data_IF_577905140336
#
_entry.id   IF_577905140336
#
_cell.length_a   1.000
_cell.length_b   1.000
_cell.length_c   1.000
_cell.angle_alpha   90.00
_cell.angle_beta   90.00
_cell.angle_gamma   90.00
#
_symmetry.space_group_name_H-M   'P 1'
#
loop_
_entity.id
_entity.type
_entity.pdbx_description
1 polymer ?
#
# COMPACT_ATOMS: atom_id res chain seq x y z
N UNK A 1 75.24 30.17 -28.04
CA UNK A 1 73.83 30.67 -27.13
C UNK A 1 72.46 30.61 -28.01
N UNK A 2 71.54 29.84 -28.07
CA UNK A 2 70.01 29.59 -28.48
C UNK A 2 69.49 28.97 -27.30
N UNK A 3 69.15 28.99 -26.24
CA UNK A 3 68.32 28.05 -25.79
C UNK A 3 66.96 28.87 -25.43
N UNK A 4 65.90 28.08 -26.59
CA UNK A 4 64.54 28.34 -26.75
C UNK A 4 63.62 27.44 -25.51
N UNK A 5 63.17 28.58 -24.36
CA UNK A 5 62.13 27.91 -23.69
C UNK A 5 61.06 28.08 -24.11
N UNK A 6 60.30 26.13 -24.06
CA UNK A 6 59.00 26.09 -24.43
C UNK A 6 58.04 26.32 -22.71
N UNK A 7 57.49 26.80 -22.94
CA UNK A 7 56.43 26.96 -21.90
C UNK A 7 55.26 25.76 -22.25
N UNK A 8 55.16 25.09 -21.73
CA UNK A 8 53.67 24.14 -21.22
C UNK A 8 52.51 24.87 -20.63
N UNK A 9 51.36 25.05 -21.03
CA UNK A 9 50.41 25.63 -20.12
C UNK A 9 50.05 24.38 -19.88
N UNK A 10 49.35 23.57 -19.01
CA UNK A 10 49.06 22.76 -18.10
C UNK A 10 47.25 23.37 -18.12
N UNK A 11 46.27 22.85 -18.67
CA UNK A 11 45.25 23.69 -18.33
C UNK A 11 44.50 22.45 -17.53
N UNK A 12 44.52 22.77 -16.20
CA UNK A 12 43.61 22.03 -15.05
C UNK A 12 41.95 22.13 -15.79
N UNK A 13 41.36 21.37 -16.32
CA UNK A 13 39.87 21.36 -15.97
C UNK A 13 39.62 20.98 -14.48
N UNK A 14 38.58 21.61 -13.82
CA UNK A 14 38.41 21.56 -12.97
C UNK A 14 36.75 20.36 -12.20
N UNK A 15 36.49 19.50 -12.84
CA UNK A 15 34.97 19.17 -13.39
C UNK A 15 34.69 18.86 -11.74
N UNK A 16 34.15 20.14 -11.46
CA UNK A 16 32.82 20.47 -10.48
C UNK A 16 32.29 19.06 -10.13
N UNK A 17 32.08 18.17 -9.58
CA UNK A 17 30.71 17.17 -9.11
C UNK A 17 30.19 17.41 -8.30
N UNK A 18 29.02 18.09 -8.35
CA UNK A 18 28.19 18.58 -7.70
C UNK A 18 27.17 17.15 -7.14
N UNK A 19 27.64 16.86 -5.96
CA UNK A 19 27.10 16.21 -4.83
C UNK A 19 25.98 16.46 -4.52
N UNK A 20 24.50 16.37 -5.21
CA UNK A 20 23.30 16.72 -4.61
C UNK A 20 23.25 15.98 -3.15
N UNK A 21 23.21 16.46 -2.74
CA UNK A 21 22.95 15.74 -1.04
C UNK A 21 21.37 15.77 -0.99
N UNK A 22 20.42 14.42 -0.91
CA UNK A 22 19.83 14.26 -1.21
C UNK A 22 18.59 14.55 0.35
N UNK A 23 18.32 15.43 0.19
CA UNK A 23 17.51 16.19 1.30
C UNK A 23 16.49 15.09 1.89
N UNK A 24 16.65 14.48 3.18
CA UNK A 24 15.62 14.22 3.41
C UNK A 24 14.27 14.80 3.36
N UNK A 25 13.70 13.77 3.30
CA UNK A 25 11.80 14.24 2.90
C UNK A 25 10.84 12.97 3.54
N UNK A 26 9.61 13.43 4.22
CA UNK A 26 9.16 12.69 5.10
C UNK A 26 7.75 13.20 4.47
N UNK A 27 6.47 12.13 4.79
CA UNK A 27 5.10 12.39 4.62
C UNK A 27 4.52 11.66 5.19
N UNK A 28 4.06 12.39 6.26
CA UNK A 28 2.87 11.04 7.23
C UNK A 28 1.07 12.02 7.18
N UNK A 29 0.32 10.66 7.14
CA UNK A 29 -0.93 10.63 7.44
C UNK A 29 -1.25 10.10 8.52
N UNK A 30 -2.27 10.54 8.81
CA UNK A 30 -3.68 9.85 9.54
C UNK A 30 -4.87 9.58 9.75
N UNK A 31 -5.61 8.26 9.85
CA UNK A 31 -6.82 8.06 9.71
C UNK A 31 -7.45 7.96 10.67
N UNK A 32 -8.67 7.88 10.97
CA UNK A 32 -9.73 7.68 12.29
C UNK A 32 -9.62 6.53 12.47
N UNK A 33 -10.34 6.72 13.81
CA UNK A 33 -10.52 5.27 14.70
C UNK A 33 -11.64 4.62 14.45
N UNK A 34 -12.19 3.49 14.50
CA UNK A 34 -13.31 2.62 14.14
C UNK A 34 -13.82 3.06 12.88
N UNK A 35 -13.35 2.78 11.75
CA UNK A 35 -13.74 2.96 10.63
C UNK A 35 -13.48 1.57 9.95
N UNK A 36 -12.74 0.37 10.64
CA UNK A 36 -12.40 -0.69 10.02
C UNK A 36 -13.53 -1.86 9.54
N UNK A 37 -14.57 -1.04 9.10
CA UNK A 37 -16.01 -1.82 8.68
C UNK A 37 -15.91 -1.48 6.56
N UNK A 38 -15.36 -1.23 6.00
CA UNK A 38 -14.88 -1.08 4.72
C UNK A 38 -16.09 -0.54 4.25
N UNK A 39 -16.98 -0.61 3.41
CA UNK A 39 -18.26 0.09 3.34
C UNK A 39 -19.42 0.44 4.45
N UNK A 40 -19.05 0.48 5.23
CA UNK A 40 -19.74 0.71 6.61
C UNK A 40 -20.48 -0.04 6.48
N UNK A 41 -20.77 -1.24 6.59
CA UNK A 41 -21.17 -2.45 7.01
C UNK A 41 -20.20 -3.54 7.18
N UNK A 42 -19.03 -4.04 7.10
CA UNK A 42 -18.52 -5.28 6.91
C UNK A 42 -18.52 -5.46 8.63
N UNK A 43 -18.48 -6.84 9.10
CA UNK A 43 -18.56 -7.90 10.38
C UNK A 43 -17.24 -8.15 10.10
N UNK A 44 -16.48 -8.21 11.76
CA UNK A 44 -15.26 -9.09 11.60
C UNK A 44 -15.50 -10.41 11.89
N UNK A 45 -14.33 -11.18 11.41
CA UNK A 45 -14.45 -12.55 11.68
C UNK A 45 -14.69 -13.11 13.26
N UNK A 46 -15.47 -13.90 13.59
CA UNK A 46 -15.41 -14.22 14.93
C UNK A 46 -14.50 -15.14 15.66
N UNK A 47 -13.25 -15.69 15.21
CA UNK A 47 -12.70 -15.91 16.13
C UNK A 47 -11.55 -15.18 16.68
N UNK A 48 -11.32 -15.36 17.76
CA UNK A 48 -10.35 -14.18 18.53
C UNK A 48 -8.80 -13.86 18.12
N UNK A 49 -8.63 -14.29 16.87
CA UNK A 49 -7.31 -13.67 16.45
C UNK A 49 -7.47 -12.64 15.90
N UNK A 50 -8.71 -12.30 15.39
CA UNK A 50 -9.42 -11.10 14.56
C UNK A 50 -9.50 -10.09 15.73
N UNK A 51 -8.65 -9.55 16.35
CA UNK A 51 -8.72 -8.62 17.50
C UNK A 51 -9.56 -7.43 17.55
N UNK A 52 -10.39 -6.70 17.51
CA UNK A 52 -11.05 -5.59 17.13
C UNK A 52 -10.38 -4.48 16.91
N UNK A 53 -9.87 -3.21 16.20
CA UNK A 53 -9.20 -2.34 15.64
C UNK A 53 -8.20 -3.19 14.76
N UNK A 54 -7.62 -4.56 14.14
CA UNK A 54 -6.42 -5.25 13.52
C UNK A 54 -6.67 -4.92 12.71
N UNK A 55 -7.68 -4.38 12.06
CA UNK A 55 -7.59 -3.67 10.62
C UNK A 55 -7.93 -2.58 10.40
N UNK A 56 -7.79 -1.68 11.38
CA UNK A 56 -8.04 -0.02 11.63
C UNK A 56 -6.67 0.75 11.61
N UNK A 57 -6.79 1.60 9.97
CA UNK A 57 -5.71 2.19 9.62
C UNK A 57 -5.74 3.26 10.88
N UNK A 58 -4.40 3.97 11.03
CA UNK A 58 -4.30 5.55 11.74
C UNK A 58 -3.43 6.08 11.59
N UNK A 59 -2.52 5.17 10.86
CA UNK A 59 -1.23 6.53 10.39
C UNK A 59 -0.51 5.36 8.99
N UNK A 60 -0.18 6.49 8.38
CA UNK A 60 0.52 5.78 7.27
C UNK A 60 1.94 7.27 7.26
N UNK A 61 3.21 6.48 7.02
CA UNK A 61 4.14 7.25 6.72
C UNK A 61 5.24 6.92 5.95
N UNK A 62 5.81 7.59 5.59
CA UNK A 62 7.35 7.60 4.53
C UNK A 62 8.28 8.56 4.71
N UNK A 63 9.34 7.97 4.92
CA UNK A 63 10.59 8.93 5.32
C UNK A 63 11.79 8.25 4.76
N UNK A 64 12.42 9.36 3.50
CA UNK A 64 13.08 9.02 2.67
C UNK A 64 14.58 9.90 3.34
N UNK A 65 15.77 8.72 3.21
CA UNK A 65 17.11 9.26 3.78
C UNK A 65 17.73 8.34 2.95
N UNK A 66 18.73 8.88 2.61
CA UNK A 66 20.13 7.69 1.87
C UNK A 66 19.66 6.86 0.86
N UNK A 67 18.85 7.15 -0.18
CA UNK A 67 18.26 6.50 -1.31
C UNK A 67 17.48 5.56 -0.71
N UNK A 68 17.25 5.45 0.50
CA UNK A 68 16.31 4.29 0.87
C UNK A 68 14.66 5.02 1.65
N UNK A 69 13.54 4.65 1.05
CA UNK A 69 12.33 4.71 1.46
C UNK A 69 12.40 3.83 2.67
N UNK A 70 11.80 4.57 4.27
CA UNK A 70 10.99 3.93 5.49
C UNK A 70 9.90 4.21 5.02
N UNK A 71 8.94 2.95 5.02
CA UNK A 71 7.36 2.60 5.41
C UNK A 71 6.73 1.95 6.39
N UNK A 72 5.85 2.79 6.73
CA UNK A 72 5.23 2.73 8.39
C UNK A 72 3.66 2.75 8.34
N UNK A 73 3.41 1.67 8.49
CA UNK A 73 1.59 1.88 8.62
C UNK A 73 1.54 1.27 10.19
N UNK A 74 0.32 2.53 10.45
CA UNK A 74 -0.09 2.10 12.06
C UNK A 74 -1.61 1.50 12.17
N UNK A 75 -1.88 0.95 12.99
CA UNK A 75 -3.09 0.79 13.40
C UNK A 75 -3.38 0.64 14.65
N UNK A 76 -4.93 0.43 15.09
CA UNK A 76 -5.37 0.43 15.97
C UNK A 76 -5.52 -0.20 17.36
N UNK A 77 -5.08 -1.73 16.66
CA UNK A 77 -4.51 -3.11 17.67
C UNK A 77 -3.61 -3.18 17.94
N UNK A 78 -2.76 -3.85 18.89
CA UNK A 78 -1.34 -4.28 18.95
C UNK A 78 -1.60 -5.41 18.13
N UNK A 79 -0.17 -5.73 16.81
CA UNK A 79 0.09 -6.55 16.37
C UNK A 79 0.44 -8.18 17.29
N UNK A 80 -0.16 -8.92 16.85
CA UNK A 80 -0.03 -10.58 17.15
C UNK A 80 0.85 -11.37 16.11
N UNK A 81 1.74 -12.23 16.76
CA UNK A 81 2.40 -13.17 15.92
C UNK A 81 2.16 -14.52 15.84
N UNK A 82 1.51 -14.94 17.15
CA UNK A 82 1.00 -16.03 17.37
C UNK A 82 0.07 -16.93 16.62
N UNK A 83 -0.29 -16.33 15.56
CA UNK A 83 -0.80 -16.96 14.64
C UNK A 83 -0.39 -17.89 13.82
N UNK A 84 -0.54 -18.83 13.22
CA UNK A 84 -0.14 -19.35 12.15
C UNK A 84 1.61 -19.55 11.74
N UNK A 85 2.15 -19.40 13.42
CA UNK A 85 3.52 -19.66 12.85
C UNK A 85 4.17 -18.61 12.46
N UNK A 86 3.87 -17.41 12.53
CA UNK A 86 4.06 -16.22 11.55
C UNK A 86 5.45 -15.87 12.18
N UNK A 87 6.45 -15.40 11.52
CA UNK A 87 7.50 -14.78 11.58
C UNK A 87 7.94 -13.42 11.79
N UNK A 88 7.11 -12.59 11.10
CA UNK A 88 7.18 -10.65 10.86
C UNK A 88 6.71 -10.08 11.80
N UNK A 89 5.82 -10.80 12.94
CA UNK A 89 5.50 -9.78 14.28
C UNK A 89 3.96 -8.94 13.74
N UNK A 90 3.58 -10.00 13.04
CA UNK A 90 2.14 -9.68 12.40
C UNK A 90 1.55 -11.01 11.99
N UNK A 91 0.00 -11.05 11.87
CA UNK A 91 -0.20 -12.46 10.60
C UNK A 91 -1.04 -11.84 10.12
N UNK A 92 -2.60 -11.22 10.51
CA UNK A 92 -3.87 -11.38 9.70
C UNK A 92 -3.98 -9.85 9.03
N UNK A 93 -3.14 -9.25 8.99
CA UNK A 93 -2.54 -7.78 8.09
C UNK A 93 -2.29 -7.70 6.53
N UNK A 94 -3.00 -7.66 5.60
CA UNK A 94 -2.41 -7.63 4.35
C UNK A 94 -2.48 -6.01 4.18
N UNK A 95 -1.11 -5.74 3.57
CA UNK A 95 -1.58 -3.83 3.23
C UNK A 95 -0.74 -3.79 2.13
N UNK A 96 -1.14 -2.71 1.42
CA UNK A 96 -1.66 -2.27 -0.27
C UNK A 96 -0.99 -1.04 -0.01
N UNK A 97 0.01 -0.32 -0.46
CA UNK A 97 0.51 1.21 -0.20
C UNK A 97 0.92 1.28 -1.85
N UNK A 98 -0.32 1.86 -2.44
CA UNK A 98 -0.34 2.85 -3.88
C UNK A 98 0.26 3.99 -3.95
N UNK A 99 1.22 3.78 -4.47
CA UNK A 99 1.81 5.59 -5.06
C UNK A 99 1.55 5.67 -6.12
N UNK A 100 0.96 7.12 -6.56
CA UNK A 100 0.94 8.15 -7.52
C UNK A 100 2.11 8.70 -7.67
N UNK A 101 3.03 8.53 -8.43
CA UNK A 101 4.56 9.71 -9.19
C UNK A 101 3.74 10.51 -9.66
N UNK A 102 4.84 11.37 -10.30
CA UNK A 102 4.65 12.57 -11.69
C UNK A 102 4.76 12.25 -12.75
N UNK A 103 4.41 10.66 -12.75
CA UNK A 103 4.85 9.86 -13.91
C UNK A 103 3.53 10.32 -14.87
N UNK A 104 3.35 10.40 -16.22
CA UNK A 104 2.17 10.48 -17.35
C UNK A 104 1.50 9.41 -17.28
N UNK A 105 1.77 8.32 -17.54
CA UNK A 105 0.78 7.24 -17.01
C UNK A 105 0.76 6.67 -15.52
N UNK A 106 -0.51 5.65 -15.47
CA UNK A 106 -0.37 5.23 -14.20
C UNK A 106 -1.45 4.44 -14.36
N UNK A 107 -1.82 3.08 -13.47
CA UNK A 107 -2.86 1.87 -13.94
C UNK A 107 -4.05 2.18 -12.97
N UNK A 108 -4.99 1.88 -13.66
CA UNK A 108 -5.97 2.13 -12.92
C UNK A 108 -6.90 0.65 -12.41
N UNK A 109 -6.52 -0.30 -12.50
CA UNK A 109 -6.62 -1.66 -12.20
C UNK A 109 -5.93 -1.53 -10.47
N UNK A 110 -6.62 -2.31 -9.66
CA UNK A 110 -7.11 -2.89 -8.30
C UNK A 110 -5.84 -4.14 -8.45
N UNK A 111 -5.00 -4.82 -7.53
CA UNK A 111 -4.50 -5.87 -7.43
C UNK A 111 -5.69 -6.71 -7.71
N UNK A 112 -5.29 -8.11 -7.66
CA UNK A 112 -6.16 -9.29 -7.48
C UNK A 112 -6.48 -9.50 -6.28
N UNK A 113 -8.05 -9.98 -6.34
CA UNK A 113 -8.50 -10.28 -4.60
C UNK A 113 -8.73 -8.79 -3.79
N UNK A 114 -8.57 -7.84 -4.22
CA UNK A 114 -8.97 -6.34 -3.74
C UNK A 114 -10.29 -5.72 -4.07
N UNK A 115 -10.80 -6.27 -5.77
CA UNK A 115 -12.46 -6.27 -6.20
C UNK A 115 -12.25 -4.19 -6.07
N UNK A 116 -11.16 -3.67 -6.12
CA UNK A 116 -11.06 -2.41 -6.47
C UNK A 116 -10.71 -1.81 -8.01
N UNK A 117 -11.21 -0.38 -8.33
CA UNK A 117 -10.54 0.04 -9.00
C UNK A 117 -10.09 1.77 -8.69
N UNK A 118 -9.20 2.71 -9.63
CA UNK A 118 -9.00 4.15 -9.03
C UNK A 118 -9.68 5.14 -10.32
N UNK A 119 -9.78 5.97 -9.86
CA UNK A 119 -10.50 6.87 -10.55
C UNK A 119 -9.14 7.20 -12.20
N UNK A 120 -10.10 8.20 -12.75
CA UNK A 120 -8.53 8.34 -13.66
C UNK A 120 -7.55 8.91 -13.64
N UNK A 121 -7.98 9.80 -12.62
CA UNK A 121 -6.90 10.75 -12.25
C UNK A 121 -5.83 9.92 -11.30
N UNK A 122 -6.54 9.31 -10.16
CA UNK A 122 -5.74 8.41 -9.65
C UNK A 122 -4.96 7.52 -9.56
N UNK A 123 -5.17 7.40 -11.24
CA UNK A 123 -3.82 6.15 -11.35
C UNK A 123 -2.80 6.04 -10.81
N UNK A 124 -1.97 4.90 -10.48
CA UNK A 124 -1.16 4.28 -9.84
C UNK A 124 0.25 4.02 -10.23
N UNK A 125 1.56 4.15 -9.89
CA UNK A 125 2.63 3.78 -10.68
C UNK A 125 3.19 3.11 -9.95
N UNK A 126 3.07 2.75 -8.48
CA UNK A 126 4.00 1.52 -7.92
C UNK A 126 2.81 1.21 -7.02
N UNK A 127 3.04 -0.04 -6.52
CA UNK A 127 2.15 -0.80 -5.22
C UNK A 127 3.37 -1.60 -4.05
N UNK A 128 3.27 -0.73 -2.93
CA UNK A 128 4.36 -1.73 -1.87
C UNK A 128 3.34 -2.67 -1.27
N UNK A 129 3.83 -4.26 -1.18
CA UNK A 129 2.57 -4.96 -0.08
C UNK A 129 3.80 -5.72 0.66
N UNK A 130 2.58 -5.35 2.38
CA UNK A 130 2.94 -5.58 3.09
C UNK A 130 2.62 -6.64 3.73
N UNK A 131 3.43 -7.89 3.38
CA UNK A 131 2.50 -9.52 3.71
C UNK A 131 3.48 -10.27 5.04
N UNK A 132 2.80 -10.79 5.75
CA UNK A 132 3.08 -11.60 6.76
C UNK A 132 3.50 -12.87 6.06
N UNK A 133 3.47 -13.23 5.23
CA UNK A 133 3.78 -14.46 4.15
C UNK A 133 5.30 -14.24 4.40
N UNK A 134 5.71 -15.11 3.19
CA UNK A 134 7.13 -15.75 3.16
C UNK A 134 7.48 -14.60 2.08
N UNK A 135 8.56 -13.85 1.43
CA UNK A 135 8.56 -13.37 0.82
C UNK A 135 8.66 -13.70 -0.40
N UNK A 136 9.29 -15.27 -0.90
CA UNK A 136 9.44 -16.01 -1.69
C UNK A 136 7.68 -16.26 -2.34
N UNK A 137 7.62 -16.30 -1.46
CA UNK A 137 5.25 -16.75 -1.62
C UNK A 137 5.04 -15.80 -2.46
N UNK A 138 5.18 -14.01 -1.52
CA UNK A 138 4.43 -13.62 -2.04
C UNK A 138 4.67 -13.21 -3.31
N UNK A 139 6.42 -12.93 -3.86
CA UNK A 139 6.69 -12.87 -5.40
C UNK A 139 5.65 -14.05 -6.12
N UNK A 140 5.82 -15.29 -5.58
CA UNK A 140 5.03 -16.11 -6.42
C UNK A 140 3.52 -15.76 -7.20
N UNK A 141 3.25 -15.43 -5.83
CA UNK A 141 1.58 -15.43 -5.97
C UNK A 141 1.45 -14.14 -6.62
N UNK A 142 2.43 -12.98 -6.74
CA UNK A 142 2.20 -12.17 -7.66
C UNK A 142 2.71 -12.29 -8.88
N UNK A 143 3.67 -13.56 -9.02
CA UNK A 143 4.30 -13.73 -10.83
C UNK A 143 3.01 -14.40 -11.10
N UNK A 144 2.17 -15.63 -10.93
CA UNK A 144 0.88 -16.35 -11.39
C UNK A 144 0.00 -15.28 -11.47
N UNK A 145 -0.55 -14.42 -10.70
CA UNK A 145 -1.76 -13.41 -10.44
C UNK A 145 -2.14 -12.41 -10.93
N UNK A 146 -1.30 -11.28 -11.07
CA UNK A 146 -0.77 -9.98 -11.16
C UNK A 146 -0.51 -10.17 -12.99
N UNK A 147 -0.96 -9.40 -13.97
CA UNK A 147 -1.20 -8.72 -14.70
C UNK A 147 0.28 -8.54 -15.23
N UNK A 148 0.56 -9.71 -16.10
CA UNK A 148 2.26 -8.76 -16.97
C UNK A 148 2.51 -7.55 -16.72
N UNK A 149 1.35 -6.94 -17.19
CA UNK A 149 1.59 -5.61 -17.71
C UNK A 149 2.14 -4.60 -15.89
N UNK A 150 1.54 -5.47 -15.17
CA UNK A 150 1.43 -4.34 -13.80
C UNK A 150 2.56 -5.39 -12.55
N UNK A 151 3.11 -6.16 -13.02
CA UNK A 151 4.23 -6.35 -12.47
C UNK A 151 5.44 -5.94 -11.63
N UNK A 152 5.93 -5.12 -12.80
CA UNK A 152 7.05 -4.30 -12.92
C UNK A 152 6.91 -3.10 -11.72
N UNK A 153 5.64 -3.21 -11.22
CA UNK A 153 5.14 -1.42 -10.76
C UNK A 153 4.91 -2.47 -9.41
N UNK A 154 4.89 -3.77 -9.32
CA UNK A 154 4.28 -4.37 -7.83
C UNK A 154 5.98 -4.61 -6.96
N UNK A 155 5.65 -3.85 -5.53
CA UNK A 155 7.16 -3.74 -5.12
C UNK A 155 7.42 -4.74 -3.80
N UNK A 156 7.87 -6.03 -3.93
CA UNK A 156 7.84 -6.92 -2.75
C UNK A 156 8.92 -7.16 -1.93
N UNK A 157 9.08 -6.04 -0.73
CA UNK A 157 10.17 -6.22 0.01
C UNK A 157 10.96 -7.09 0.69
N UNK A 158 12.19 -6.88 0.54
CA UNK A 158 12.97 -8.38 1.49
C UNK A 158 12.61 -8.34 2.30
N UNK A 159 12.00 -7.48 3.83
CA UNK A 159 12.04 -7.12 4.74
C UNK A 159 10.59 -6.63 4.91
N UNK A 160 9.66 -7.05 5.46
CA UNK A 160 8.58 -6.69 6.28
C UNK A 160 8.70 -7.03 7.57
N UNK A 161 8.67 -6.11 8.83
CA UNK A 161 8.33 -6.03 10.17
C UNK A 161 7.03 -5.47 10.71
N UNK A 162 6.03 -6.52 11.73
CA UNK A 162 5.09 -5.85 12.61
C UNK A 162 5.92 -5.34 13.81
N UNK A 163 5.78 -4.61 14.71
CA UNK A 163 6.24 -4.07 16.08
C UNK A 163 5.27 -3.24 16.63
N UNK A 164 4.48 -3.88 17.79
CA UNK A 164 3.87 -2.55 18.85
C UNK A 164 2.33 -2.67 17.95
N UNK A 165 1.92 -1.07 17.35
CA UNK A 165 1.07 -0.91 16.56
C UNK A 165 1.27 -1.12 14.66
N UNK A 166 2.75 -0.88 14.50
CA UNK A 166 3.20 -0.40 13.43
C UNK A 166 3.56 -1.69 12.16
N UNK A 167 3.24 -1.65 10.99
CA UNK A 167 3.77 -2.79 10.53
C UNK A 167 4.91 -1.66 9.47
N UNK A 168 6.18 -1.97 9.21
CA UNK A 168 7.07 -1.31 8.22
C UNK A 168 8.09 -1.70 7.60
N UNK A 169 8.72 -1.80 6.71
CA UNK A 169 9.28 -1.93 5.75
C UNK A 169 10.32 -0.81 5.23
N UNK A 170 11.52 -1.38 4.21
CA UNK A 170 12.67 -0.56 3.87
C UNK A 170 12.32 -0.58 2.12
N UNK A 171 12.41 -0.11 1.22
CA UNK A 171 12.84 -0.58 0.06
C UNK A 171 13.97 1.04 -0.86
N UNK A 172 14.23 0.34 -1.63
CA UNK A 172 15.00 1.21 -2.25
C UNK A 172 14.25 2.64 -3.01
N UNK A 173 14.92 3.55 -2.89
CA UNK A 173 13.44 5.03 -3.06
C UNK A 173 13.52 4.90 -4.58
N UNK A 174 14.40 4.29 -5.61
CA UNK A 174 14.55 4.58 -6.82
C UNK A 174 14.17 3.44 -7.41
N UNK A 175 13.18 2.08 -6.52
CA UNK A 175 12.18 1.47 -7.05
C UNK A 175 11.21 2.08 -7.08
N UNK A 176 10.99 3.26 -5.84
CA UNK A 176 9.36 3.88 -6.29
C UNK A 176 9.42 4.78 -7.20
N UNK A 177 10.33 5.65 -7.54
CA UNK A 177 10.32 6.20 -8.61
C UNK A 177 11.12 7.72 -8.27
N UNK A 178 11.20 8.91 -9.24
CA UNK A 178 11.58 9.76 -9.06
C UNK A 178 11.36 11.23 -8.85
N UNK A 179 11.65 11.57 -8.19
CA UNK A 179 10.99 13.19 -7.87
C UNK A 179 10.91 13.77 -5.94
N UNK A 180 10.34 14.67 -5.83
CA UNK A 180 9.97 14.72 -4.56
C UNK A 180 8.90 13.78 -3.95
N UNK A 181 8.84 13.43 -3.15
CA UNK A 181 7.85 12.46 -2.47
C UNK A 181 6.43 13.19 -2.01
N UNK A 182 7.13 14.36 -1.71
CA UNK A 182 5.63 15.30 -0.92
C UNK A 182 4.87 15.86 -1.86
N UNK A 183 5.57 15.66 -3.40
CA UNK A 183 4.12 15.46 -4.19
C UNK A 183 3.45 14.54 -5.08
N UNK A 184 3.74 13.54 -4.38
CA UNK A 184 3.75 12.30 -4.76
C UNK A 184 1.72 12.05 -4.13
N UNK A 185 0.42 11.25 -4.34
CA UNK A 185 -0.63 10.74 -4.08
C UNK A 185 0.16 9.33 -3.44
N UNK A 186 -0.39 8.73 -2.58
CA UNK A 186 -0.51 7.84 -1.75
C UNK A 186 -2.01 7.52 -1.50
N UNK A 187 -2.11 5.94 -1.54
CA UNK A 187 -3.67 5.33 -0.92
C UNK A 187 -3.20 4.26 -0.17
N UNK A 188 -3.36 3.85 0.84
CA UNK A 188 -2.86 3.04 1.27
C UNK A 188 -4.49 1.84 1.97
N UNK A 189 -4.46 0.78 1.41
CA UNK A 189 -5.28 -0.68 1.77
C UNK A 189 -5.31 -1.26 2.59
N UNK A 190 -5.91 -1.26 3.41
CA UNK A 190 -5.69 -2.19 4.96
C UNK A 190 -6.50 -3.85 4.66
N UNK A 191 -5.68 -5.23 4.57
CA UNK A 191 -6.85 -6.42 4.40
C UNK A 191 -6.62 -7.07 5.05
N UNK A 192 -7.32 -8.33 5.32
CA UNK A 192 -6.56 -9.76 5.72
C UNK A 192 -5.94 -10.86 5.10
N UNK A 193 -4.99 -10.56 5.69
CA UNK A 193 -3.91 -11.89 5.27
C UNK A 193 -4.77 -13.21 4.92
N UNK A 194 -4.51 -14.01 3.84
CA UNK A 194 -4.73 -15.37 3.60
C UNK A 194 -4.21 -16.75 3.17
N UNK A 195 -3.97 -17.21 3.85
CA UNK A 195 -2.88 -18.43 3.76
C UNK A 195 -3.11 -19.23 2.41
N UNK A 196 -4.41 -19.37 2.29
CA UNK A 196 -5.10 -19.77 1.49
C UNK A 196 -6.22 -19.79 0.86
N UNK A 197 -5.19 -18.68 -0.13
CA UNK A 197 -6.47 -17.74 -1.23
C UNK A 197 -7.53 -18.47 -2.05
N UNK A 198 -8.30 -17.71 -2.27
CA UNK A 198 -9.42 -18.32 -3.91
C UNK A 198 -7.87 -18.14 -5.25
N UNK A 199 -8.34 -18.94 -5.95
CA UNK A 199 -7.50 -19.43 -7.17
C UNK A 199 -7.50 -17.75 -7.56
N UNK A 200 -7.86 -16.55 -8.12
CA UNK A 200 -7.92 -15.65 -8.22
C UNK A 200 -7.35 -14.52 -7.17
N UNK A 201 -6.90 -14.59 -5.86
CA UNK A 201 -6.82 -13.74 -5.27
C UNK A 201 -5.23 -13.76 -4.56
N UNK A 202 -4.61 -12.39 -4.51
CA UNK A 202 -3.20 -12.19 -4.14
C UNK A 202 -3.13 -12.29 -2.30
N UNK A 203 -3.16 -13.47 -1.63
CA UNK A 203 -3.10 -13.88 -0.25
C UNK A 203 -4.25 -12.96 0.05
N UNK A 204 -5.54 -12.43 -0.59
CA UNK A 204 -6.20 -11.75 0.27
C UNK A 204 -7.48 -12.55 0.93
N UNK A 205 -8.08 -12.42 1.63
CA UNK A 205 -9.46 -13.10 2.34
C UNK A 205 -10.42 -12.60 2.03
N UNK A 206 -11.61 -13.25 1.25
CA UNK A 206 -13.11 -12.75 0.35
C UNK A 206 -13.67 -12.18 2.08
N UNK A 207 -14.29 -10.76 1.72
CA UNK A 207 -15.54 -10.79 2.59
C UNK A 207 -16.53 -11.39 1.84
N UNK A 208 -17.56 -12.17 3.09
CA UNK A 208 -18.73 -12.80 2.58
C UNK A 208 -19.65 -12.16 3.01
N UNK A 209 -21.23 -12.72 2.56
CA UNK A 209 -22.61 -12.03 2.95
C UNK A 209 -22.54 -12.24 4.43
N UNK A 210 -22.50 -13.46 5.01
CA UNK A 210 -22.43 -13.37 6.75
C UNK A 210 -20.51 -13.81 7.18
N UNK A 211 -20.44 -13.34 7.97
CA UNK A 211 -19.14 -13.75 9.15
C UNK A 211 -18.87 -15.05 9.56
N UNK A 212 -17.67 -15.51 9.61
CA UNK A 212 -17.84 -16.58 10.15
C UNK A 212 -16.48 -16.71 10.98
N UNK A 213 -16.14 -17.85 11.62
CA UNK A 213 -14.58 -17.90 12.52
C UNK A 213 -13.47 -17.70 11.43
N UNK A 214 -13.32 -17.86 10.59
CA UNK A 214 -12.22 -17.28 9.50
C UNK A 214 -12.81 -16.14 7.82
N UNK A 215 -14.02 -15.61 8.42
CA UNK A 215 -14.43 -15.28 7.24
C UNK A 215 -15.41 -13.41 7.75
N UNK A 216 -14.98 -12.63 7.03
CA UNK A 216 -15.71 -11.07 7.26
C UNK A 216 -16.92 -11.89 6.62
N UNK A 217 -17.71 -10.75 7.11
CA UNK A 217 -19.31 -10.24 6.64
C UNK A 217 -19.54 -9.38 6.33
N UNK A 218 -20.82 -9.03 5.93
CA UNK A 218 -21.17 -7.63 5.23
C UNK A 218 -21.27 -7.09 3.67
N UNK A 219 -20.20 -8.42 3.16
CA UNK A 219 -20.20 -8.54 1.64
C UNK A 219 -21.07 -9.15 0.80
N UNK A 220 -20.35 -10.15 -0.18
CA UNK A 220 -21.33 -10.89 -1.11
C UNK A 220 -21.10 -11.84 -1.74
N UNK A 221 -21.30 -12.80 -1.67
CA UNK A 221 -21.13 -14.27 -2.09
C UNK A 221 -20.12 -14.46 -3.25
N UNK A 222 -20.85 -14.01 -4.01
CA UNK A 222 -20.09 -13.64 -5.65
C UNK A 222 -19.33 -12.58 -5.98
N UNK A 223 -18.36 -12.35 -4.87
CA UNK A 223 -17.35 -11.60 -5.25
C UNK A 223 -17.48 -9.97 -5.84
N UNK A 224 -18.27 -9.28 -5.57
CA UNK A 224 -18.54 -8.01 -6.28
C UNK A 224 -18.10 -6.81 -5.15
N UNK A 225 -18.00 -7.68 -4.44
CA UNK A 225 -18.34 -6.37 -3.53
C UNK A 225 -16.02 -5.93 -2.63
N UNK A 226 -15.59 -4.67 -2.72
CA UNK A 226 -14.13 -4.87 -2.16
C UNK A 226 -13.76 -5.88 -1.05
N UNK A 227 -12.76 -6.13 -1.12
CA UNK A 227 -12.14 -7.16 -0.23
C UNK A 227 -11.39 -5.70 0.75
N UNK A 228 -11.81 -4.49 1.17
CA UNK A 228 -11.02 -3.69 1.82
C UNK A 228 -11.93 -3.52 3.18
N UNK A 229 -11.27 -3.26 4.06
CA UNK A 229 -11.43 -3.18 5.65
C UNK A 229 -11.21 -2.06 6.02
N UNK A 230 -10.40 -1.10 5.24
CA UNK A 230 -9.74 0.16 5.78
C UNK A 230 -9.10 0.74 4.72
N UNK A 231 -9.15 2.05 4.31
CA UNK A 231 -8.10 2.66 3.07
C UNK A 231 -7.76 3.83 3.61
N UNK A 232 -6.87 5.00 3.69
CA UNK A 232 -6.52 6.30 3.58
C UNK A 232 -8.00 7.38 2.59
N UNK A 233 -8.70 8.24 3.76
CA UNK A 233 -9.49 8.99 2.87
C UNK A 233 -9.20 10.77 2.68
N UNK A 234 -9.97 11.40 2.37
CA UNK A 234 -9.81 12.84 2.49
C UNK A 234 -8.77 12.95 2.38
N UNK A 235 -8.08 14.24 3.42
CA UNK A 235 -6.58 15.08 3.55
C UNK A 235 -5.80 14.01 4.32
N UNK A 236 -6.02 13.14 4.76
CA UNK A 236 -4.98 12.49 5.43
C UNK A 236 -5.05 13.25 6.72
N UNK A 237 -5.67 13.65 7.70
CA UNK A 237 -5.78 14.06 8.70
C UNK A 237 -6.29 13.36 10.06
N UNK A 238 -7.15 12.80 9.90
CA UNK A 238 -7.71 11.77 11.04
C UNK A 238 -9.19 12.37 11.44
N UNK A 239 -9.63 12.76 10.82
CA UNK A 239 -10.79 13.45 10.99
C UNK A 239 -11.97 12.78 10.60
N UNK A 240 -13.01 12.60 11.58
CA UNK A 240 -14.26 11.31 11.65
C UNK A 240 -14.81 11.92 9.81
N UNK A 241 -15.02 12.61 9.30
CA UNK A 241 -15.64 13.04 8.70
C UNK A 241 -14.49 11.93 7.33
N UNK A 242 -13.33 11.82 6.85
CA UNK A 242 -12.63 10.71 6.20
C UNK A 242 -13.52 9.35 6.46
N UNK A 243 -13.75 8.74 7.75
CA UNK A 243 -14.51 7.50 7.20
C UNK A 243 -15.97 7.69 6.39
N UNK A 244 -16.45 8.55 6.11
CA UNK A 244 -17.66 8.35 5.66
C UNK A 244 -17.00 8.52 3.60
N UNK A 245 -15.71 9.06 3.86
CA UNK A 245 -15.15 9.71 2.11
C UNK A 245 -14.97 8.07 2.09
N UNK A 246 -13.91 7.27 2.82
CA UNK A 246 -13.72 5.94 2.71
C UNK A 246 -14.74 4.75 2.44
N UNK A 247 -16.32 4.75 2.97
CA UNK A 247 -17.33 4.31 2.58
C UNK A 247 -18.15 4.78 1.41
N UNK A 248 -17.35 5.69 1.02
CA UNK A 248 -18.18 6.51 -0.28
C UNK A 248 -17.06 5.93 -1.52
N UNK A 249 -15.84 6.02 -1.09
CA UNK A 249 -15.05 5.22 -1.90
C UNK A 249 -15.21 3.58 -2.57
N UNK A 250 -15.56 2.87 -1.04
CA UNK A 250 -15.70 1.35 -0.87
C UNK A 250 -17.18 1.09 -1.90
N UNK A 251 -18.20 2.05 -1.92
CA UNK A 251 -19.57 2.04 -2.19
C UNK A 251 -19.38 1.26 -3.70
N UNK A 252 -19.98 -0.14 -3.75
CA UNK A 252 -20.09 -0.91 -4.73
C UNK A 252 -21.60 -1.15 -5.00
N UNK A 253 -21.78 -1.42 -6.32
CA UNK A 253 -22.68 -1.92 -6.80
C UNK A 253 -22.77 -3.46 -7.76
N UNK A 254 -23.42 -4.49 -7.04
CA UNK A 254 -23.59 -5.93 -7.74
C UNK A 254 -25.05 -6.14 -8.66
N UNK A 255 -24.61 -6.69 -9.99
CA UNK A 255 -25.79 -7.15 -10.50
C UNK A 255 -26.39 -8.53 -10.05
N UNK A 256 -27.75 -9.09 -9.95
CA UNK A 256 -28.21 -10.13 -9.83
C UNK A 256 -27.76 -11.39 -9.73
N UNK A 257 -26.74 -11.37 -11.27
CA UNK A 257 -25.50 -12.78 -11.27
C UNK A 257 -24.46 -12.96 -10.17
N UNK A 258 -24.21 -11.35 -9.34
CA UNK A 258 -23.42 -11.41 -9.03
C UNK A 258 -21.80 -10.81 -9.21
N UNK A 259 -21.87 -10.40 -10.38
CA UNK A 259 -20.96 -9.16 -11.51
C UNK A 259 -21.20 -8.30 -10.98
N UNK A 260 -19.50 -7.59 -10.56
CA UNK A 260 -19.91 -5.98 -10.24
C UNK A 260 -20.39 -5.15 -11.29
N UNK A 261 -21.49 -4.59 -10.83
CA UNK A 261 -22.10 -3.68 -11.55
C UNK A 261 -21.24 -2.46 -11.44
N UNK A 262 -20.82 -1.68 -10.61
CA UNK A 262 -20.15 -0.68 -10.23
C UNK A 262 -19.06 -1.18 -9.18
N UNK A 263 -18.18 -1.16 -9.52
CA UNK A 263 -16.51 -1.38 -8.21
C UNK A 263 -16.60 -0.03 -7.76
N UNK A 264 -15.98 -0.87 -6.24
CA UNK A 264 -15.53 0.57 -5.19
C UNK A 264 -13.94 1.14 -6.22
N UNK A 265 -14.21 3.04 -6.08
CA UNK A 265 -13.69 3.43 -7.30
C UNK A 265 -12.51 4.52 -5.79
N UNK A 266 -11.38 4.26 -6.01
CA UNK A 266 -10.81 4.76 -5.35
C UNK A 266 -10.08 6.24 -6.08
N UNK A 267 -9.75 6.85 -4.55
CA UNK A 267 -8.53 8.77 -5.26
C UNK A 267 -7.52 8.01 -4.32
N UNK A 268 -6.71 9.16 -4.59
CA UNK A 268 -5.46 9.35 -3.85
C UNK A 268 -5.27 10.43 -3.04
N UNK A 269 -4.64 10.34 -1.27
CA UNK A 269 -4.17 10.92 -0.98
C UNK A 269 -3.02 11.89 -0.95
N UNK A 270 -3.42 13.70 -0.47
CA UNK A 270 -1.88 14.19 -0.96
C UNK A 270 -1.53 15.06 0.55
N UNK A 271 -0.34 15.12 0.56
CA UNK A 271 0.24 15.92 1.38
C UNK A 271 -0.08 17.75 1.00
N UNK A 272 -1.14 17.79 2.00
CA UNK A 272 -2.14 19.21 2.33
C UNK A 272 -0.70 20.52 1.80
N UNK A 273 -0.66 21.30 1.01
CA UNK A 273 0.24 22.33 1.12
C UNK A 273 -0.08 23.43 2.09
#
# INVERSE_FOLDING_TARGET
MKHMWRYVVLALLATAVATTVAVAQEVSFKDPVGDDNGPGNYTYPTDKVYQPGSFDLTSFKVKVSGGKANIEVGQNSQLEDKCWAMQYGFCVQMVFVFIKTDASAGHAEGLPGLNVQFAPEAGWNKVIILSPQPTSRVRQEVEQKVAKSLQADVIVPNRVAGSGKVISTRVDLKDLGAGDITKWGYQVLMQSNEGFPAATDLLTRKVNEYEGQHRFGGGNDADCDPHVMDLLAGDGVGDKSEADAQHTMLAYECNPDGTSKKLATLTMVYVKK
#
